data_IF_107178769952
#
_entry.id   IF_107178769952
#
_cell.length_a   1.000
_cell.length_b   1.000
_cell.length_c   1.000
_cell.angle_alpha   90.00
_cell.angle_beta   90.00
_cell.angle_gamma   90.00
#
_symmetry.space_group_name_H-M   'P 1'
#
loop_
_entity.id
_entity.type
_entity.pdbx_description
1 polymer ?
#
# COMPACT_ATOMS: atom_id res chain seq x y z
N UNK A 1 2.44 -12.20 -24.09
CA UNK A 1 2.54 -13.06 -22.62
C UNK A 1 1.35 -12.50 -22.22
N UNK A 2 1.01 -13.97 -21.24
CA UNK A 2 -0.19 -13.25 -20.23
C UNK A 2 0.48 -12.29 -19.12
N UNK A 3 -0.23 -11.24 -18.89
CA UNK A 3 0.11 -10.05 -18.04
C UNK A 3 -0.38 -11.02 -16.55
N UNK A 4 0.47 -11.50 -16.11
CA UNK A 4 0.20 -11.76 -14.61
C UNK A 4 0.48 -10.70 -13.76
N UNK A 5 -0.72 -10.39 -12.87
CA UNK A 5 -0.49 -9.40 -11.83
C UNK A 5 0.40 -9.36 -11.21
N UNK A 6 1.42 -8.61 -10.50
CA UNK A 6 2.62 -8.38 -9.63
C UNK A 6 1.60 -8.50 -8.39
N UNK A 7 2.13 -9.01 -6.88
CA UNK A 7 1.81 -9.09 -5.92
C UNK A 7 0.65 -8.08 -4.87
N UNK A 8 1.47 -6.52 -5.29
CA UNK A 8 1.13 -5.64 -5.10
C UNK A 8 -0.21 -4.96 -5.69
N UNK A 9 -0.37 -5.61 -7.25
CA UNK A 9 -1.90 -5.54 -8.12
C UNK A 9 -3.35 -6.78 -7.76
N UNK A 10 -2.22 -7.60 -7.68
CA UNK A 10 -3.28 -8.74 -6.67
C UNK A 10 -3.87 -8.13 -5.39
N UNK A 11 -3.54 -8.09 -4.54
CA UNK A 11 -3.59 -7.49 -3.39
C UNK A 11 -4.59 -6.27 -3.19
N UNK A 12 -4.20 -4.96 -4.58
CA UNK A 12 -5.12 -3.86 -4.52
C UNK A 12 -6.46 -4.36 -5.12
N UNK A 13 -6.37 -5.33 -6.10
CA UNK A 13 -7.07 -5.73 -6.97
C UNK A 13 -8.30 -6.60 -5.29
N UNK A 14 -7.74 -7.64 -4.88
CA UNK A 14 -8.42 -7.98 -3.90
C UNK A 14 -9.62 -7.13 -2.79
N UNK A 15 -8.72 -6.34 -2.35
CA UNK A 15 -8.95 -4.91 -1.26
C UNK A 15 -10.30 -3.99 -2.05
N UNK A 16 -9.68 -3.67 -2.86
CA UNK A 16 -10.92 -2.78 -3.70
C UNK A 16 -12.13 -3.16 -4.00
N UNK A 17 -11.99 -4.56 -4.34
CA UNK A 17 -13.35 -5.86 -4.07
C UNK A 17 -14.46 -6.40 -3.07
N UNK A 18 -13.47 -5.55 -1.84
CA UNK A 18 -14.15 -5.88 -0.52
C UNK A 18 -13.56 -6.98 -0.53
N UNK A 19 -12.62 -7.95 -0.75
CA UNK A 19 -12.09 -9.21 -0.22
C UNK A 19 -13.53 -10.42 -0.56
N UNK A 20 -14.24 -10.09 -1.80
CA UNK A 20 -15.01 -11.11 -2.18
C UNK A 20 -15.15 -11.47 -3.59
N UNK A 21 -15.82 -12.68 -4.11
CA UNK A 21 -16.19 -12.71 -5.23
C UNK A 21 -17.01 -12.07 -6.19
N UNK A 22 -16.47 -11.78 -7.32
CA UNK A 22 -17.36 -10.86 -7.87
C UNK A 22 -18.42 -11.46 -8.38
N UNK A 23 -18.53 -13.00 -8.55
CA UNK A 23 -19.88 -13.48 -8.97
C UNK A 23 -20.56 -13.71 -8.19
N UNK A 24 -20.17 -13.80 -7.15
CA UNK A 24 -21.36 -14.79 -5.98
C UNK A 24 -21.30 -13.78 -4.63
N UNK A 25 -20.30 -13.12 -4.71
CA UNK A 25 -20.68 -12.39 -3.09
C UNK A 25 -19.78 -13.06 -2.21
N UNK A 26 -19.77 -14.18 -2.36
CA UNK A 26 -18.91 -14.50 -0.88
C UNK A 26 -17.49 -13.99 -0.47
N UNK A 27 -17.20 -14.21 0.61
CA UNK A 27 -16.11 -13.47 1.21
C UNK A 27 -14.83 -14.88 0.83
N UNK A 28 -13.53 -14.23 1.00
CA UNK A 28 -13.07 -14.65 -0.29
C UNK A 28 -11.54 -14.96 1.16
N UNK A 29 -10.78 -15.66 0.95
CA UNK A 29 -9.70 -14.82 1.67
C UNK A 29 -8.29 -15.21 0.82
N UNK A 30 -7.13 -14.23 1.12
CA UNK A 30 -6.61 -14.35 0.09
C UNK A 30 -5.25 -15.04 -1.17
N UNK A 31 -5.68 -16.43 0.11
CA UNK A 31 -5.23 -17.60 -1.07
C UNK A 31 -5.85 -18.42 -1.54
N UNK A 32 -6.86 -18.44 -1.62
CA UNK A 32 -7.99 -18.67 -2.21
C UNK A 32 -8.66 -18.48 -3.27
N UNK A 33 -8.40 -17.02 -3.70
CA UNK A 33 -8.79 -16.03 -4.86
C UNK A 33 -7.84 -16.28 -5.97
N UNK A 34 -8.74 -16.53 -7.00
CA UNK A 34 -8.29 -16.38 -8.45
C UNK A 34 -8.42 -14.94 -9.01
N UNK A 35 -7.71 -14.70 -9.81
CA UNK A 35 -7.59 -13.18 -10.99
C UNK A 35 -8.11 -13.81 -11.98
N UNK A 36 -9.61 -13.12 -12.33
CA UNK A 36 -10.12 -13.96 -13.72
C UNK A 36 -10.54 -12.30 -14.47
N UNK A 37 -10.74 -13.14 -15.83
CA UNK A 37 -11.01 -12.36 -17.01
C UNK A 37 -12.23 -11.81 -17.05
N UNK A 38 -13.19 -10.99 -16.82
CA UNK A 38 -14.77 -11.11 -17.48
C UNK A 38 -14.75 -11.39 -18.49
N UNK A 39 -14.02 -10.49 -19.46
CA UNK A 39 -14.05 -11.06 -20.85
C UNK A 39 -12.99 -11.59 -21.44
N UNK A 40 -13.20 -12.95 -21.83
CA UNK A 40 -12.09 -14.05 -22.00
C UNK A 40 -10.92 -13.38 -22.80
N UNK A 41 -9.90 -14.18 -22.84
CA UNK A 41 -8.72 -13.82 -23.36
C UNK A 41 -8.80 -14.46 -24.95
N UNK A 42 -9.70 -15.35 -25.56
CA UNK A 42 -9.76 -16.24 -27.04
C UNK A 42 -10.16 -14.97 -27.62
N UNK A 43 -11.02 -13.78 -27.26
CA UNK A 43 -11.28 -12.26 -27.66
C UNK A 43 -10.01 -11.90 -28.42
N UNK A 44 -8.68 -11.86 -28.12
CA UNK A 44 -7.56 -11.32 -28.39
C UNK A 44 -7.49 -11.91 -29.47
N UNK A 45 -7.95 -13.02 -30.42
CA UNK A 45 -7.84 -14.08 -31.89
C UNK A 45 -8.75 -13.61 -32.62
N UNK A 46 -9.73 -13.05 -31.92
CA UNK A 46 -11.24 -12.90 -33.17
C UNK A 46 -11.82 -11.49 -32.85
N UNK A 47 -10.79 -10.91 -33.68
CA UNK A 47 -11.59 -9.51 -34.11
C UNK A 47 -12.49 -9.38 -34.48
N UNK A 48 -12.93 -10.23 -34.86
CA UNK A 48 -14.67 -9.53 -35.29
C UNK A 48 -15.93 -10.06 -34.41
N UNK A 49 -15.80 -10.99 -33.15
CA UNK A 49 -16.26 -11.26 -32.00
C UNK A 49 -15.88 -10.09 -31.31
N UNK A 50 -14.64 -10.27 -31.10
CA UNK A 50 -14.09 -8.59 -30.09
C UNK A 50 -14.91 -7.43 -30.59
N UNK A 51 -14.25 -6.98 -31.70
CA UNK A 51 -15.26 -5.37 -31.79
C UNK A 51 -17.01 -6.09 -31.18
N UNK A 52 -17.79 -6.69 -31.77
CA UNK A 52 -19.15 -6.90 -31.62
C UNK A 52 -19.21 -6.78 -30.31
N UNK A 53 -18.82 -7.50 -29.51
CA UNK A 53 -18.69 -8.08 -27.63
C UNK A 53 -18.35 -6.01 -27.31
N UNK A 54 -17.12 -6.17 -27.66
CA UNK A 54 -16.68 -4.33 -26.99
C UNK A 54 -17.96 -3.22 -26.90
N UNK A 55 -18.80 -3.58 -28.25
CA UNK A 55 -19.95 -2.21 -29.12
C UNK A 55 -20.94 -2.75 -27.92
N UNK A 56 -21.46 -3.80 -27.69
CA UNK A 56 -22.36 -4.32 -26.57
C UNK A 56 -22.55 -4.33 -25.62
N UNK A 57 -20.95 -4.02 -25.16
CA UNK A 57 -20.69 -3.71 -23.43
C UNK A 57 -20.61 -1.82 -23.77
N UNK A 58 -20.64 -1.30 -24.69
CA UNK A 58 -20.19 -0.09 -24.50
C UNK A 58 -19.13 0.17 -24.12
N UNK A 59 -18.31 -0.42 -24.24
CA UNK A 59 -16.37 -0.16 -24.08
C UNK A 59 -16.12 0.05 -25.42
N UNK A 60 -14.82 1.05 -25.30
CA UNK A 60 -14.17 1.40 -26.17
C UNK A 60 -13.42 0.16 -27.58
N UNK A 61 -13.09 0.83 -28.16
CA UNK A 61 -12.33 -0.28 -29.69
C UNK A 61 -11.18 -0.58 -28.64
N UNK A 62 -10.66 0.30 -28.39
CA UNK A 62 -9.01 -0.48 -27.86
C UNK A 62 -8.63 -0.36 -26.69
N UNK A 63 -9.99 -1.33 -25.97
CA UNK A 63 -9.77 -1.61 -24.44
C UNK A 63 -9.06 -2.66 -24.30
N UNK A 64 -8.39 -2.61 -23.18
CA UNK A 64 -7.24 -3.62 -23.13
C UNK A 64 -7.93 -5.10 -22.09
N UNK A 65 -8.21 -5.43 -22.83
CA UNK A 65 -8.35 -7.03 -22.39
C UNK A 65 -7.83 -7.92 -21.65
N UNK A 66 -6.37 -7.28 -21.60
CA UNK A 66 -5.63 -8.14 -20.27
C UNK A 66 -5.27 -7.04 -19.04
N UNK A 67 -5.67 -5.56 -19.10
CA UNK A 67 -6.28 -4.71 -18.42
C UNK A 67 -6.77 -4.94 -17.04
N UNK A 68 -6.63 -4.15 -16.35
CA UNK A 68 -6.91 -4.21 -14.62
C UNK A 68 -8.85 -3.79 -14.73
N UNK A 69 -9.21 -3.01 -15.80
CA UNK A 69 -10.93 -3.02 -15.74
C UNK A 69 -11.07 -3.79 -16.37
N UNK A 70 -10.31 -5.54 -16.83
CA UNK A 70 -11.31 -6.43 -17.30
C UNK A 70 -10.91 -8.19 -16.04
N UNK A 71 -10.47 -7.16 -15.23
CA UNK A 71 -10.04 -8.35 -13.80
C UNK A 71 -10.94 -8.29 -12.64
N UNK A 72 -11.11 -9.18 -12.04
CA UNK A 72 -11.93 -9.23 -10.96
C UNK A 72 -11.45 -10.40 -10.11
N UNK A 73 -11.68 -10.94 -8.77
CA UNK A 73 -11.60 -11.29 -7.94
C UNK A 73 -12.61 -12.39 -7.78
N UNK A 74 -12.02 -13.79 -8.28
CA UNK A 74 -13.18 -15.29 -8.51
C UNK A 74 -12.99 -16.15 -7.47
N UNK A 75 -13.98 -17.20 -7.11
CA UNK A 75 -13.56 -18.43 -5.94
C UNK A 75 -13.50 -19.04 -7.52
N UNK A 76 -12.75 -20.02 -7.28
CA UNK A 76 -12.43 -21.44 -7.82
C UNK A 76 -13.46 -21.94 -8.40
N UNK A 77 -14.75 -22.27 -7.70
CA UNK A 77 -15.82 -22.65 -8.32
C UNK A 77 -16.04 -21.85 -9.40
N UNK A 78 -16.70 -20.79 -9.30
CA UNK A 78 -17.46 -19.71 -9.78
C UNK A 78 -16.65 -19.57 -11.51
N UNK A 79 -14.99 -19.31 -11.29
CA UNK A 79 -14.02 -19.20 -12.45
C UNK A 79 -14.07 -20.57 -13.14
N UNK A 80 -14.25 -21.63 -12.59
CA UNK A 80 -14.10 -23.24 -13.33
C UNK A 80 -15.61 -22.98 -13.94
N UNK A 81 -16.45 -22.89 -13.47
CA UNK A 81 -18.40 -22.82 -14.27
C UNK A 81 -18.11 -21.70 -14.71
N UNK A 82 -17.52 -20.33 -15.10
CA UNK A 82 -17.70 -19.74 -16.10
C UNK A 82 -16.70 -20.04 -17.53
N UNK A 83 -15.87 -20.68 -17.28
CA UNK A 83 -14.57 -21.45 -17.95
C UNK A 83 -14.67 -20.06 -19.50
N UNK A 84 -13.60 -21.10 -20.90
CA UNK A 84 -13.57 -20.14 -21.47
C UNK A 84 -14.29 -19.52 -22.52
N UNK A 85 -15.96 -19.65 -22.42
CA UNK A 85 -16.86 -19.38 -23.22
C UNK A 85 -18.16 -19.45 -22.48
N UNK A 86 -18.24 -18.07 -21.66
CA UNK A 86 -19.04 -17.38 -21.19
C UNK A 86 -19.90 -16.90 -22.33
N UNK A 87 -21.16 -16.68 -21.92
CA UNK A 87 -22.31 -16.05 -22.39
C UNK A 87 -21.76 -14.58 -22.66
N UNK A 88 -20.97 -14.39 -23.58
CA UNK A 88 -20.57 -13.04 -23.74
C UNK A 88 -21.56 -11.85 -23.65
N UNK A 89 -22.72 -11.71 -24.09
CA UNK A 89 -23.99 -10.71 -24.10
C UNK A 89 -24.58 -10.41 -22.78
N UNK A 90 -24.51 -11.71 -21.65
CA UNK A 90 -25.05 -11.47 -20.14
C UNK A 90 -24.97 -10.03 -20.00
N UNK A 91 -25.79 -9.83 -18.90
CA UNK A 91 -26.03 -8.51 -18.02
C UNK A 91 -25.16 -8.32 -17.56
N UNK A 92 -24.82 -9.57 -16.71
CA UNK A 92 -23.91 -9.67 -15.52
C UNK A 92 -22.65 -9.02 -15.67
N UNK A 93 -22.46 -9.67 -17.33
CA UNK A 93 -20.99 -9.32 -18.02
C UNK A 93 -20.45 -7.49 -17.67
N UNK A 94 -21.91 -7.25 -18.32
CA UNK A 94 -21.68 -5.38 -18.31
C UNK A 94 -21.87 -4.89 -16.25
N UNK A 95 -22.35 -5.28 -15.98
CA UNK A 95 -22.11 -5.19 -14.58
C UNK A 95 -20.46 -5.33 -14.07
N UNK A 96 -20.31 -5.97 -14.24
CA UNK A 96 -19.03 -6.27 -13.52
C UNK A 96 -17.68 -5.57 -14.69
N UNK A 97 -17.89 -5.88 -15.50
CA UNK A 97 -17.49 -4.57 -16.46
C UNK A 97 -17.15 -3.14 -15.86
N UNK A 98 -18.29 -2.50 -16.15
CA UNK A 98 -18.22 -1.48 -15.36
C UNK A 98 -18.15 -1.00 -14.39
N UNK A 99 -18.28 -1.97 -13.08
CA UNK A 99 -17.42 -2.54 -11.44
C UNK A 99 -15.66 -1.96 -11.73
N UNK A 100 -15.67 -2.74 -12.95
CA UNK A 100 -13.87 -2.96 -12.59
C UNK A 100 -13.45 -1.42 -13.43
N UNK A 101 -14.10 -1.16 -14.16
CA UNK A 101 -14.12 0.69 -14.54
C UNK A 101 -13.78 1.24 -13.99
N UNK A 102 -14.31 1.30 -13.08
CA UNK A 102 -14.60 2.39 -11.85
C UNK A 102 -13.78 2.42 -10.95
N UNK A 103 -12.94 0.73 -10.68
CA UNK A 103 -11.92 0.73 -9.45
C UNK A 103 -10.72 1.20 -9.84
N UNK A 104 -10.58 0.66 -11.61
CA UNK A 104 -9.41 0.55 -12.23
C UNK A 104 -8.16 1.46 -11.76
N UNK A 105 -8.51 2.64 -11.66
CA UNK A 105 -7.17 3.61 -11.30
C UNK A 105 -7.31 3.51 -9.79
N UNK A 106 -7.87 3.47 -9.02
CA UNK A 106 -7.64 3.01 -7.81
C UNK A 106 -7.12 2.07 -7.35
N UNK A 107 -7.51 0.92 -7.93
CA UNK A 107 -5.87 -0.07 -7.82
C UNK A 107 -4.91 -0.02 -8.14
N UNK A 108 -4.48 0.55 -9.63
CA UNK A 108 -3.14 0.72 -9.93
C UNK A 108 -2.86 1.72 -9.34
N UNK A 109 -3.13 2.77 -8.40
CA UNK A 109 -2.88 4.06 -7.90
C UNK A 109 -2.34 3.03 -6.36
N UNK A 110 -3.49 2.70 -5.95
CA UNK A 110 -2.93 1.72 -4.88
C UNK A 110 -1.90 0.38 -4.81
N UNK A 111 -2.04 -0.41 -5.76
CA UNK A 111 -0.56 -1.60 -6.28
C UNK A 111 0.91 -0.29 -6.18
N UNK A 112 0.68 0.92 -7.15
CA UNK A 112 2.33 1.69 -6.99
C UNK A 112 2.25 2.18 -5.53
N UNK A 113 0.83 2.07 -4.36
CA UNK A 113 1.16 3.06 -3.02
C UNK A 113 1.84 1.99 -2.40
N UNK A 114 1.26 0.63 -2.48
CA UNK A 114 2.11 -0.35 -1.43
C UNK A 114 3.58 -0.83 -1.50
N UNK A 115 4.14 -0.17 -2.43
CA UNK A 115 5.78 -0.15 -2.23
C UNK A 115 6.07 0.88 -2.24
N UNK A 116 5.81 1.81 -0.88
CA UNK A 116 6.28 2.92 -0.52
C UNK A 116 6.63 2.44 1.34
N UNK A 117 7.63 2.96 1.56
CA UNK A 117 8.23 2.36 2.46
C UNK A 117 7.72 2.46 3.82
N UNK A 118 6.89 3.15 4.26
CA UNK A 118 6.00 3.36 5.35
C UNK A 118 4.94 2.40 5.16
N UNK A 119 4.34 1.85 4.34
CA UNK A 119 3.41 0.69 4.21
C UNK A 119 4.72 -0.48 3.89
N UNK A 120 5.83 -0.45 3.94
CA UNK A 120 6.68 -1.46 4.40
C UNK A 120 7.02 -2.12 5.96
N UNK A 121 7.11 -0.99 6.36
CA UNK A 121 7.37 -0.61 8.34
C UNK A 121 6.16 -1.60 8.90
N UNK A 122 4.69 -0.90 8.48
CA UNK A 122 3.83 -1.23 9.12
C UNK A 122 3.67 -2.94 8.28
N UNK A 123 3.65 -3.40 7.64
CA UNK A 123 3.16 -4.99 7.07
C UNK A 123 4.61 -5.57 7.94
N UNK A 124 6.02 -5.08 7.96
CA UNK A 124 6.61 -5.87 9.18
C UNK A 124 6.63 -5.94 10.45
N UNK A 125 5.97 -4.74 11.41
CA UNK A 125 5.31 -4.82 12.54
C UNK A 125 4.25 -5.65 12.58
N UNK A 126 3.08 -5.65 11.19
CA UNK A 126 2.10 -6.44 11.78
C UNK A 126 2.87 -7.61 11.55
N UNK A 127 3.60 -8.17 10.72
CA UNK A 127 4.26 -9.89 10.57
C UNK A 127 4.59 -10.12 11.91
N UNK A 128 5.72 -9.50 12.60
CA UNK A 128 6.14 -9.60 14.41
C UNK A 128 5.39 -9.35 14.95
N UNK A 129 4.45 -8.88 15.40
CA UNK A 129 3.09 -8.73 16.07
C UNK A 129 2.17 -10.43 16.07
N UNK A 130 2.16 -10.90 14.76
CA UNK A 130 1.26 -12.37 14.77
C UNK A 130 2.27 -13.27 14.65
N UNK A 131 3.62 -12.92 14.63
CA UNK A 131 4.57 -14.39 14.61
C UNK A 131 4.30 -14.16 16.35
N UNK A 132 4.87 -13.20 17.37
CA UNK A 132 4.61 -13.33 18.26
C UNK A 132 3.37 -13.67 19.31
N UNK A 133 2.03 -13.37 18.67
CA UNK A 133 1.03 -14.00 19.45
C UNK A 133 0.74 -14.84 19.45
N UNK A 134 1.64 -15.83 18.68
CA UNK A 134 1.62 -17.34 19.07
C UNK A 134 0.62 -18.28 19.30
N UNK A 135 -0.22 -18.63 17.66
CA UNK A 135 -1.02 -19.28 17.40
C UNK A 135 -0.99 -19.67 15.73
N UNK A 136 0.02 -19.86 15.36
CA UNK A 136 0.39 -20.06 13.68
C UNK A 136 0.38 -21.51 13.38
N UNK A 137 -0.42 -21.74 12.36
CA UNK A 137 -0.25 -22.94 11.41
C UNK A 137 1.14 -22.76 10.62
N UNK A 138 1.73 -24.16 11.37
CA UNK A 138 3.33 -24.04 10.79
C UNK A 138 3.89 -23.72 9.07
N UNK A 139 2.79 -23.82 8.41
CA UNK A 139 3.39 -23.38 6.95
C UNK A 139 2.57 -21.71 6.78
N UNK A 140 2.34 -21.44 7.50
CA UNK A 140 1.64 -20.05 7.57
C UNK A 140 2.53 -19.13 8.44
N UNK A 141 3.92 -19.93 9.27
CA UNK A 141 4.65 -18.80 10.18
C UNK A 141 5.73 -19.23 9.19
N UNK A 142 6.50 -20.07 8.81
CA UNK A 142 7.60 -20.45 7.59
C UNK A 142 7.25 -18.90 6.71
N UNK A 143 6.31 -19.16 6.29
CA UNK A 143 6.09 -18.08 4.86
C UNK A 143 5.96 -16.32 5.64
N UNK A 144 5.13 -16.43 6.91
CA UNK A 144 5.60 -14.68 7.43
C UNK A 144 7.05 -14.62 7.89
N UNK A 145 7.72 -15.75 8.26
CA UNK A 145 9.33 -15.76 8.66
C UNK A 145 10.22 -15.10 7.70
N UNK A 146 9.70 -16.01 6.27
CA UNK A 146 10.58 -15.92 4.97
C UNK A 146 10.34 -14.56 4.73
N UNK A 147 8.84 -14.28 4.81
CA UNK A 147 8.49 -12.42 4.42
C UNK A 147 9.49 -11.56 5.15
N UNK A 148 9.36 -11.68 6.78
CA UNK A 148 9.93 -11.03 7.19
C UNK A 148 11.13 -10.59 6.91
N UNK A 149 11.89 -12.10 6.69
CA UNK A 149 13.56 -12.09 6.36
C UNK A 149 13.49 -10.98 4.79
N UNK A 150 12.98 -11.56 4.18
CA UNK A 150 12.83 -10.22 2.64
C UNK A 150 12.56 -9.14 2.93
N UNK A 151 11.64 -8.75 3.87
CA UNK A 151 11.53 -7.38 3.73
C UNK A 151 12.49 -6.57 4.56
N UNK A 152 13.11 -7.34 6.04
CA UNK A 152 13.96 -7.11 6.41
C UNK A 152 15.46 -6.55 5.63
N UNK A 153 15.74 -7.46 4.95
CA UNK A 153 16.70 -7.35 3.99
C UNK A 153 16.56 -6.42 2.87
N UNK A 154 15.33 -6.08 2.04
CA UNK A 154 15.30 -5.00 1.17
C UNK A 154 15.16 -3.77 1.99
N UNK A 155 14.94 -3.81 3.14
CA UNK A 155 14.69 -2.25 3.98
C UNK A 155 16.33 -2.40 4.46
N UNK A 156 16.91 -3.03 4.82
CA UNK A 156 18.44 -2.84 5.42
C UNK A 156 18.83 -2.20 3.76
N UNK A 157 18.81 -3.14 2.46
CA UNK A 157 19.85 -2.64 1.35
C UNK A 157 18.91 -0.95 0.77
N UNK A 158 17.65 -0.83 1.06
CA UNK A 158 17.64 0.41 0.56
C UNK A 158 17.93 1.56 1.61
N UNK A 159 17.70 0.77 2.91
CA UNK A 159 18.36 2.06 3.84
C UNK A 159 19.82 2.39 4.43
N UNK A 160 20.37 0.89 4.11
CA UNK A 160 22.39 1.36 3.77
C UNK A 160 22.22 2.58 2.74
N UNK A 161 21.43 2.73 1.97
CA UNK A 161 22.05 4.09 1.39
C UNK A 161 20.95 5.84 1.76
N UNK A 162 20.84 5.53 3.32
CA UNK A 162 19.92 6.68 4.05
C UNK A 162 20.10 6.93 5.21
N UNK A 163 20.20 5.62 6.41
CA UNK A 163 20.05 5.61 7.68
C UNK A 163 21.89 5.87 8.43
N UNK A 164 23.05 5.97 7.86
CA UNK A 164 24.33 5.43 8.17
C UNK A 164 24.33 7.17 9.21
N UNK A 165 23.49 8.29 9.04
CA UNK A 165 23.65 9.29 9.81
C UNK A 165 22.95 10.28 10.93
N UNK A 166 21.53 9.83 11.36
CA UNK A 166 20.51 10.42 11.64
C UNK A 166 20.46 9.96 13.58
N UNK A 167 20.45 11.34 13.90
CA UNK A 167 20.00 10.67 15.98
C UNK A 167 18.36 10.89 15.97
N UNK A 168 18.73 9.56 17.02
CA UNK A 168 16.96 9.30 17.13
C UNK A 168 16.36 9.97 17.72
N UNK A 169 16.73 11.28 18.14
CA UNK A 169 15.92 12.67 18.24
C UNK A 169 14.82 13.00 17.01
N UNK A 170 15.79 13.30 16.00
CA UNK A 170 15.31 13.34 14.95
C UNK A 170 13.81 12.47 14.26
N UNK A 171 13.97 11.39 14.76
CA UNK A 171 12.70 10.93 13.96
C UNK A 171 11.53 11.19 14.93
N UNK A 172 11.28 11.90 16.36
CA UNK A 172 10.51 12.67 16.52
C UNK A 172 9.55 13.45 15.58
N UNK A 173 10.14 14.15 14.59
CA UNK A 173 9.55 15.23 14.11
C UNK A 173 8.69 14.73 12.92
N UNK A 174 7.45 16.69 13.22
CA UNK A 174 6.81 16.21 11.99
C UNK A 174 7.05 16.78 10.63
N UNK A 175 8.29 17.30 10.42
CA UNK A 175 8.73 17.79 9.55
C UNK A 175 10.55 16.85 8.77
N UNK A 176 10.71 15.95 8.93
CA UNK A 176 12.01 15.35 8.79
C UNK A 176 12.78 15.53 8.02
N UNK A 177 12.61 16.48 6.53
CA UNK A 177 13.27 16.82 5.49
C UNK A 177 13.84 17.71 5.65
N UNK A 178 13.58 19.07 6.72
CA UNK A 178 13.82 20.25 6.72
C UNK A 178 14.78 20.25 7.71
N UNK A 179 14.86 19.24 8.97
CA UNK A 179 16.00 19.88 10.02
C UNK A 179 17.13 18.71 9.36
N UNK A 180 18.51 19.27 9.63
CA UNK A 180 20.00 18.26 9.47
C UNK A 180 20.21 18.62 11.37
N UNK A 181 20.45 17.24 11.73
CA UNK A 181 21.40 17.17 12.61
C UNK A 181 22.58 18.37 12.49
N UNK A 182 23.04 19.12 13.49
CA UNK A 182 24.38 19.95 13.85
C UNK A 182 25.28 19.50 14.85
N UNK A 183 24.30 19.09 15.64
CA UNK A 183 25.60 18.99 17.08
C UNK A 183 24.55 17.47 18.21
N UNK A 184 25.01 16.30 18.08
CA UNK A 184 24.20 15.27 19.61
C UNK A 184 24.82 15.89 20.92
N UNK A 185 23.73 15.97 21.70
CA UNK A 185 24.03 16.28 22.93
C UNK A 185 24.12 15.00 23.74
N UNK A 186 23.00 14.25 23.59
CA UNK A 186 23.03 12.87 24.43
C UNK A 186 22.12 11.88 23.43
N UNK A 187 21.89 10.93 23.56
CA UNK A 187 21.20 9.57 23.03
C UNK A 187 19.44 10.15 22.24
N UNK A 188 19.20 11.16 23.31
CA UNK A 188 17.66 11.48 23.46
C UNK A 188 17.52 12.98 23.13
N UNK A 189 18.91 13.53 22.84
CA UNK A 189 18.51 15.41 23.00
C UNK A 189 19.96 15.66 21.82
N UNK A 190 19.37 16.22 20.68
CA UNK A 190 20.05 17.16 19.67
C UNK A 190 20.16 18.29 19.19
N UNK A 191 20.88 19.12 18.43
CA UNK A 191 20.50 20.62 18.14
C UNK A 191 20.39 20.11 16.44
N UNK A 192 19.63 20.82 15.99
CA UNK A 192 19.11 20.59 14.60
C UNK A 192 19.02 22.07 14.12
N UNK A 193 19.37 22.47 12.63
CA UNK A 193 19.22 23.22 11.72
C UNK A 193 18.78 23.38 10.22
N UNK A 194 17.88 24.40 10.12
CA UNK A 194 16.96 24.02 8.71
C UNK A 194 18.18 25.12 7.43
N UNK A 195 19.25 25.55 8.05
CA UNK A 195 20.13 26.59 7.34
C UNK A 195 19.46 28.34 7.74
N UNK A 196 18.44 28.24 8.20
CA UNK A 196 18.03 29.45 8.63
C UNK A 196 17.69 29.83 10.37
N UNK A 197 17.35 28.59 10.87
CA UNK A 197 16.86 28.35 12.28
C UNK A 197 17.34 27.30 12.61
N UNK A 198 17.49 27.39 14.34
CA UNK A 198 18.03 26.22 14.53
C UNK A 198 17.18 26.15 16.31
N UNK A 199 17.22 24.83 16.80
CA UNK A 199 16.84 24.83 17.65
C UNK A 199 17.55 23.55 18.35
N UNK A 200 17.00 22.95 20.02
CA UNK A 200 17.19 21.70 20.53
C UNK A 200 15.59 20.45 20.57
N UNK A 201 15.92 19.68 20.21
CA UNK A 201 15.33 18.51 19.75
C UNK A 201 15.47 17.23 21.09
N UNK A 202 14.53 16.95 21.66
CA UNK A 202 14.28 15.84 22.55
C UNK A 202 13.51 14.70 22.51
N UNK A 203 13.49 13.94 23.10
CA UNK A 203 12.71 12.85 22.52
C UNK A 203 11.57 12.20 23.80
N UNK A 204 11.69 13.06 25.04
CA UNK A 204 11.06 13.19 26.40
C UNK A 204 10.07 13.74 25.86
N UNK A 205 8.39 13.46 26.71
CA UNK A 205 7.47 14.15 26.00
C UNK A 205 7.81 16.11 26.72
N UNK A 206 8.36 16.21 27.64
CA UNK A 206 8.63 17.58 28.13
C UNK A 206 8.97 18.31 26.78
N UNK A 207 9.42 17.63 25.72
CA UNK A 207 9.47 18.61 24.52
C UNK A 207 8.53 18.33 23.00
N UNK A 208 7.34 17.73 24.03
CA UNK A 208 6.16 17.95 23.14
C UNK A 208 5.39 19.14 23.10
N UNK A 209 5.18 20.21 22.13
CA UNK A 209 4.50 21.31 21.58
C UNK A 209 2.88 20.91 21.50
N UNK A 210 2.43 21.32 22.84
CA UNK A 210 0.68 20.78 22.42
C UNK A 210 0.04 21.72 21.41
N UNK A 211 0.59 22.26 20.20
CA UNK A 211 0.02 22.77 19.33
C UNK A 211 0.28 22.25 17.99
N UNK A 212 1.65 21.91 18.01
CA UNK A 212 1.91 20.83 16.67
C UNK A 212 2.01 19.44 17.01
N UNK A 213 2.43 19.15 18.42
CA UNK A 213 2.86 17.67 18.62
C UNK A 213 4.45 17.21 18.28
N UNK A 214 4.65 18.51 17.79
CA UNK A 214 6.31 18.03 17.71
C UNK A 214 7.65 18.07 18.87
N UNK A 215 8.27 17.61 18.65
CA UNK A 215 9.31 17.46 20.13
C UNK A 215 10.42 18.33 19.90
N UNK A 216 9.36 19.49 19.30
CA UNK A 216 10.89 20.67 18.79
C UNK A 216 11.17 20.81 17.10
N UNK A 217 11.62 21.44 16.61
CA UNK A 217 12.85 22.08 17.79
C UNK A 217 12.49 23.45 18.50
N UNK A 218 13.32 23.41 19.45
CA UNK A 218 12.80 24.76 20.20
C UNK A 218 14.44 25.61 20.79
N UNK A 219 13.63 26.97 20.26
CA UNK A 219 14.16 28.01 20.95
C UNK A 219 13.88 28.93 22.23
N UNK A 220 14.33 28.22 23.09
CA UNK A 220 13.92 29.09 24.45
C UNK A 220 12.53 28.47 24.12
N UNK A 221 11.54 29.17 24.57
CA UNK A 221 9.77 28.67 24.86
C UNK A 221 9.42 28.57 23.32
N UNK A 222 10.40 28.72 22.35
CA UNK A 222 8.94 28.75 20.51
C UNK A 222 9.76 27.61 20.15
N UNK A 223 8.96 26.58 19.66
CA UNK A 223 8.46 25.66 18.81
C UNK A 223 8.80 25.85 17.30
N UNK A 224 10.42 26.17 17.06
CA UNK A 224 10.52 26.09 15.24
C UNK A 224 9.98 25.31 14.36
N UNK A 225 8.94 24.64 14.65
CA UNK A 225 8.68 23.81 13.68
C UNK A 225 6.85 24.65 13.38
N UNK A 226 6.10 24.89 14.39
CA UNK A 226 5.19 25.78 13.79
C UNK A 226 4.83 26.89 14.65
N UNK A 227 6.11 27.66 15.04
CA UNK A 227 6.23 29.19 15.69
C UNK A 227 5.32 29.41 17.32
N UNK A 228 4.83 28.33 17.59
CA UNK A 228 4.09 28.58 18.99
C UNK A 228 5.28 28.70 20.14
N UNK A 229 4.16 29.39 21.00
CA UNK A 229 5.10 29.91 22.22
C UNK A 229 4.55 29.00 23.58
N UNK A 230 5.40 28.21 24.04
CA UNK A 230 5.00 27.30 25.17
C UNK A 230 5.46 28.54 26.44
N UNK A 231 4.77 29.28 27.14
CA UNK A 231 5.01 29.69 28.16
C UNK A 231 4.90 29.02 29.38
N UNK A 232 5.43 28.51 30.47
CA UNK A 232 4.94 28.15 31.40
C UNK A 232 4.04 29.21 32.16
N UNK A 233 2.52 28.54 31.95
CA UNK A 233 1.72 29.78 32.92
C UNK A 233 2.36 29.38 34.89
N UNK A 234 3.03 30.72 34.82
CA UNK A 234 3.05 30.64 36.94
C UNK A 234 2.12 31.77 36.85
#
# INVERSE_FOLDING_TARGET
MPVKLSPAERLALFTHWGERCAWCGRPLFYNEYEVEHVLPKRLLSDTAERTRVLAHHGLPADFDLLGIANLVPSCGPCNRTKGTRPPLHAPSITLLLDTARQRASLIEESAARFLSRNRLDKALAVVEAVVGAGDLDAAVRERLESAAEMISTAVRETTGRTLNNIHPALASLHDRGRWKEVRPLSDQVAFVADGRTGGAIGTHWSWFCDRCGSNGPWNGDVCQTCGHRSVPDW
#
